data_IF_219263353829
#
_entry.id   IF_219263353829
#
_cell.length_a   1.000
_cell.length_b   1.000
_cell.length_c   1.000
_cell.angle_alpha   90.00
_cell.angle_beta   90.00
_cell.angle_gamma   90.00
#
_symmetry.space_group_name_H-M   'P 1'
#
loop_
_entity.id
_entity.type
_entity.pdbx_description
1 polymer ?
#
# COMPACT_ATOMS: atom_id res chain seq x y z
N UNK A 1 11.48 -15.63 0.18
CA UNK A 1 11.58 -15.23 -1.11
C UNK A 1 11.53 -13.53 -1.15
N UNK A 2 12.50 -13.18 -1.73
CA UNK A 2 12.87 -11.31 -2.17
C UNK A 2 11.84 -11.00 -2.88
N UNK A 3 10.94 -10.19 -3.13
CA UNK A 3 10.18 -9.35 -4.22
C UNK A 3 10.46 -8.42 -4.23
N UNK A 4 9.92 -7.63 -5.17
CA UNK A 4 10.01 -5.60 -6.01
C UNK A 4 8.68 -5.50 -5.78
N UNK A 5 8.21 -4.21 -5.40
CA UNK A 5 7.05 -3.73 -5.46
C UNK A 5 7.36 -3.33 -6.96
N UNK A 6 8.36 -2.11 -7.84
CA UNK A 6 8.01 -2.04 -9.25
C UNK A 6 8.04 -3.37 -10.10
N UNK A 7 8.71 -4.17 -10.29
CA UNK A 7 8.58 -5.61 -11.00
C UNK A 7 7.08 -6.08 -11.11
N UNK A 8 6.21 -6.34 -9.67
CA UNK A 8 5.09 -6.53 -9.86
C UNK A 8 4.01 -5.69 -10.49
N UNK A 9 4.30 -4.34 -10.00
CA UNK A 9 3.33 -3.29 -10.97
C UNK A 9 3.80 -3.40 -12.37
N UNK A 10 5.06 -3.26 -12.53
CA UNK A 10 5.03 -3.38 -14.36
C UNK A 10 3.83 -4.57 -14.96
N UNK A 11 3.91 -5.71 -14.11
CA UNK A 11 3.53 -6.79 -14.58
C UNK A 11 2.11 -6.79 -14.47
N UNK A 12 1.38 -6.36 -13.30
CA UNK A 12 -0.32 -5.46 -13.35
C UNK A 12 -0.02 -4.30 -14.04
N UNK A 13 0.54 -3.52 -14.50
CA UNK A 13 0.19 -2.75 -15.54
C UNK A 13 0.31 -3.68 -17.13
N UNK A 14 0.65 -4.35 -17.10
CA UNK A 14 0.75 -5.22 -18.90
C UNK A 14 -0.31 -5.97 -19.22
N UNK A 15 -1.31 -6.65 -17.80
CA UNK A 15 -2.19 -7.50 -17.90
C UNK A 15 -3.27 -6.68 -17.95
N UNK A 16 -3.23 -5.16 -17.55
CA UNK A 16 -4.69 -4.10 -17.59
C UNK A 16 -4.27 -3.52 -18.86
N UNK A 17 -3.10 -3.39 -19.58
CA UNK A 17 -3.17 -3.06 -20.71
C UNK A 17 -3.56 -3.95 -21.27
N UNK A 18 -3.42 -5.18 -21.38
CA UNK A 18 -4.51 -6.20 -22.63
C UNK A 18 -5.53 -6.20 -21.84
N UNK A 19 -5.85 -6.36 -21.08
CA UNK A 19 -7.64 -5.88 -20.81
C UNK A 19 -7.94 -5.20 -20.99
N UNK A 20 -7.52 -4.01 -21.34
CA UNK A 20 -7.89 -2.75 -22.04
C UNK A 20 -8.06 -2.67 -23.63
N UNK A 21 -6.44 -3.85 -23.98
CA UNK A 21 -6.84 -3.30 -25.78
C UNK A 21 -7.42 -4.36 -25.98
N UNK A 22 -8.00 -5.79 -25.52
CA UNK A 22 -9.25 -6.74 -25.95
C UNK A 22 -10.27 -5.97 -25.74
N UNK A 23 -10.87 -5.21 -24.42
CA UNK A 23 -11.99 -4.20 -24.65
C UNK A 23 -12.41 -3.54 -25.58
N UNK A 24 -11.29 -2.72 -25.79
CA UNK A 24 -11.43 -1.92 -27.53
C UNK A 24 -11.21 -2.32 -28.67
N UNK A 25 -10.70 -3.64 -28.82
CA UNK A 25 -10.94 -4.19 -29.68
C UNK A 25 -9.49 -3.78 -30.65
N UNK A 26 -8.73 -2.74 -30.41
CA UNK A 26 -7.24 -2.45 -30.62
C UNK A 26 -5.99 -2.45 -29.57
N UNK A 27 -5.15 -1.71 -30.08
CA UNK A 27 -4.01 -1.38 -29.36
C UNK A 27 -4.52 0.15 -28.34
N UNK A 28 -4.36 -0.01 -27.04
CA UNK A 28 -4.79 0.95 -26.18
C UNK A 28 -3.22 1.45 -26.13
N UNK A 29 -2.42 1.05 -26.22
CA UNK A 29 -0.86 1.50 -26.08
C UNK A 29 -0.34 2.33 -24.58
N UNK A 30 0.37 3.21 -24.54
CA UNK A 30 1.16 3.79 -23.26
C UNK A 30 -0.22 4.50 -21.95
N UNK A 31 -1.22 4.91 -22.51
CA UNK A 31 -2.65 5.39 -22.23
C UNK A 31 -2.54 4.76 -21.21
N UNK A 32 -2.96 3.48 -21.48
CA UNK A 32 -3.77 2.12 -20.71
C UNK A 32 -2.54 2.37 -19.55
N UNK A 33 -1.30 2.55 -19.47
CA UNK A 33 -0.47 2.29 -17.97
C UNK A 33 -0.55 3.42 -17.14
N UNK A 34 -0.87 4.92 -17.85
CA UNK A 34 -1.06 6.01 -17.14
C UNK A 34 -2.45 5.81 -15.87
N UNK A 35 -3.22 5.42 -16.88
CA UNK A 35 -4.17 5.13 -16.35
C UNK A 35 -4.22 4.55 -15.51
N UNK A 36 -3.87 2.95 -15.52
CA UNK A 36 -3.37 2.17 -14.36
C UNK A 36 -2.26 3.05 -13.32
N UNK A 37 -1.54 3.14 -13.53
CA UNK A 37 -0.82 4.27 -12.97
C UNK A 37 -1.83 5.67 -11.79
N UNK A 38 -2.90 5.70 -12.54
CA UNK A 38 -3.36 7.12 -11.57
C UNK A 38 -4.14 6.40 -10.88
N UNK A 39 -4.89 5.03 -11.20
CA UNK A 39 -6.03 4.51 -10.49
C UNK A 39 -5.68 3.48 -9.32
N UNK A 40 -4.56 3.21 -9.78
CA UNK A 40 -4.17 1.46 -8.65
C UNK A 40 -3.21 1.89 -8.14
N UNK A 41 -2.13 2.50 -8.94
CA UNK A 41 -0.78 2.61 -7.82
C UNK A 41 -0.96 2.71 -6.40
N UNK A 42 -1.27 3.47 -5.82
CA UNK A 42 -1.53 4.12 -4.65
C UNK A 42 -1.92 2.52 -3.49
N UNK A 43 -3.47 2.03 -3.90
CA UNK A 43 -3.58 0.90 -3.58
C UNK A 43 -2.81 -0.14 -3.03
N UNK A 44 -2.41 -0.49 -4.80
CA UNK A 44 -1.19 -1.56 -5.27
C UNK A 44 0.08 -1.62 -4.09
N UNK A 45 0.54 -0.55 -4.27
CA UNK A 45 1.71 -0.57 -3.18
C UNK A 45 1.54 -0.51 -1.59
N UNK A 46 0.33 -0.11 -1.59
CA UNK A 46 0.05 0.01 -0.08
C UNK A 46 -0.50 -1.38 0.37
N UNK A 47 -1.19 -2.26 -0.34
CA UNK A 47 -0.95 -3.54 0.25
C UNK A 47 0.57 -4.73 0.52
N UNK A 48 1.32 -3.99 -0.87
CA UNK A 48 2.57 -4.54 -0.67
C UNK A 48 3.22 -4.02 0.70
N UNK A 49 2.87 -2.69 0.89
CA UNK A 49 3.61 -2.37 2.50
C UNK A 49 2.78 -3.41 3.65
N UNK A 50 1.82 -3.34 3.62
CA UNK A 50 0.77 -3.87 4.77
C UNK A 50 1.54 -5.30 4.42
N UNK A 51 1.84 -6.08 3.61
CA UNK A 51 2.07 -7.56 3.51
C UNK A 51 3.28 -7.55 3.80
N UNK A 52 4.53 -6.60 3.63
CA UNK A 52 5.74 -6.25 4.24
C UNK A 52 5.91 -6.06 5.87
N UNK A 53 5.06 -5.43 6.51
CA UNK A 53 4.70 -5.27 7.63
C UNK A 53 4.17 -6.06 8.63
N UNK A 54 3.16 -7.41 7.67
CA UNK A 54 3.11 -8.38 8.57
C UNK A 54 4.20 -9.46 8.78
N UNK A 55 5.01 -9.29 7.57
CA UNK A 55 5.90 -10.57 6.91
C UNK A 55 5.30 -11.62 6.52
N UNK A 56 4.13 -11.25 5.69
CA UNK A 56 4.08 -12.40 4.68
C UNK A 56 4.47 -12.25 3.06
N UNK A 57 5.62 -11.39 2.81
CA UNK A 57 6.21 -10.93 1.87
C UNK A 57 7.27 -10.07 1.62
N UNK A 58 8.74 -9.90 1.34
CA UNK A 58 9.78 -9.04 1.51
C UNK A 58 9.54 -8.41 0.41
N UNK A 59 9.93 -7.28 0.72
CA UNK A 59 9.98 -5.95 -0.70
C UNK A 59 10.84 -5.30 -0.20
N UNK A 60 12.52 -5.19 -1.26
CA UNK A 60 13.01 -4.43 -1.39
C UNK A 60 12.85 -2.69 -1.10
N UNK A 61 12.36 -2.48 -1.85
CA UNK A 61 11.28 -0.85 -1.86
C UNK A 61 11.21 -0.31 -0.20
N UNK A 62 10.73 -1.10 0.39
CA UNK A 62 10.20 -0.89 2.30
C UNK A 62 11.29 -1.03 3.08
N UNK A 63 12.51 -1.77 2.63
CA UNK A 63 13.54 -1.68 3.62
C UNK A 63 13.76 -3.18 4.46
N UNK A 64 14.45 -3.27 5.40
CA UNK A 64 14.55 -4.20 6.48
C UNK A 64 13.77 -3.62 7.60
N UNK A 65 13.78 -2.27 7.87
CA UNK A 65 13.78 -1.98 9.00
C UNK A 65 11.76 -1.46 9.22
N UNK A 66 11.10 -1.81 8.42
CA UNK A 66 9.63 -2.12 8.66
C UNK A 66 9.24 -3.50 8.22
N UNK A 67 10.38 -4.68 8.48
CA UNK A 67 9.90 -5.85 7.71
C UNK A 67 9.28 -6.72 9.00
N UNK A 68 8.15 -7.25 9.07
CA UNK A 68 7.54 -7.56 10.39
C UNK A 68 7.02 -7.17 11.32
N UNK A 69 7.41 -5.85 11.42
CA UNK A 69 6.65 -4.71 12.75
C UNK A 69 6.11 -5.20 13.50
N UNK A 70 5.05 -5.71 12.65
CA UNK A 70 3.15 -5.83 13.39
C UNK A 70 3.99 -7.13 14.22
N UNK A 71 4.74 -8.18 14.01
CA UNK A 71 5.60 -9.15 14.85
C UNK A 71 5.98 -8.79 15.94
N UNK A 72 6.45 -7.53 15.91
CA UNK A 72 7.81 -6.69 17.03
C UNK A 72 7.18 -6.05 18.24
N UNK A 73 6.03 -6.11 18.25
CA UNK A 73 5.51 -5.91 19.76
C UNK A 73 5.06 -3.93 19.94
N UNK A 74 3.92 -3.59 18.48
CA UNK A 74 3.46 -2.52 19.23
C UNK A 74 2.16 -2.97 20.13
N UNK A 75 2.10 -1.57 20.75
CA UNK A 75 1.65 -2.25 22.37
C UNK A 75 -0.16 -1.71 22.02
N UNK A 76 -0.41 -1.43 21.08
CA UNK A 76 -1.80 -1.34 20.48
C UNK A 76 -2.71 -2.69 20.50
N UNK A 77 -3.80 -2.71 20.93
CA UNK A 77 -4.72 -4.15 20.63
C UNK A 77 -4.52 -4.46 18.93
N UNK A 78 -4.50 -5.49 18.67
CA UNK A 78 -4.50 -6.35 17.80
C UNK A 78 -5.51 -5.98 16.52
N UNK A 79 -6.81 -5.67 17.01
CA UNK A 79 -8.08 -5.19 16.57
C UNK A 79 -8.30 -3.67 15.74
N UNK A 80 -7.25 -2.90 16.40
CA UNK A 80 -7.21 -1.71 16.07
C UNK A 80 -5.97 -1.48 15.11
N UNK A 81 -4.68 -2.38 15.32
CA UNK A 81 -3.98 -2.52 14.07
C UNK A 81 -4.34 -2.78 13.22
N UNK A 82 -5.27 -4.03 12.94
CA UNK A 82 -5.30 -4.70 11.77
C UNK A 82 -6.54 -4.08 11.21
N UNK A 83 -7.16 -2.93 12.17
CA UNK A 83 -8.52 -2.28 11.27
C UNK A 83 -7.66 -0.94 10.39
N UNK A 84 -6.45 -0.81 11.13
CA UNK A 84 -5.42 0.51 10.66
C UNK A 84 -4.72 0.05 9.91
N UNK A 85 -4.40 -1.47 9.54
CA UNK A 85 -3.79 -1.95 8.10
C UNK A 85 -4.73 -1.41 7.03
N UNK A 86 -6.14 -2.44 7.15
CA UNK A 86 -6.78 -2.51 6.05
C UNK A 86 -7.44 -1.15 5.61
N UNK A 87 -7.67 -0.10 6.22
CA UNK A 87 -7.80 1.52 6.04
C UNK A 87 -6.10 2.13 5.06
N UNK A 88 -5.39 1.76 5.70
CA UNK A 88 -3.87 2.39 4.94
C UNK A 88 -3.89 1.55 3.56
N UNK A 89 -4.10 0.01 3.51
CA UNK A 89 -4.07 -0.58 2.00
C UNK A 89 -5.45 -0.33 1.45
N UNK A 90 -6.38 -0.07 1.97
CA UNK A 90 -7.41 1.04 1.27
C UNK A 90 -7.06 2.79 0.49
N UNK A 91 -6.14 2.74 0.99
CA UNK A 91 -5.21 4.16 0.61
C UNK A 91 -5.63 4.99 1.72
N UNK A 92 -6.05 5.04 2.43
CA UNK A 92 -6.17 6.22 3.99
C UNK A 92 -5.05 6.33 4.44
N UNK A 93 -4.87 7.98 4.12
CA UNK A 93 -3.47 8.98 4.58
C UNK A 93 -3.84 8.74 6.57
N UNK A 94 -2.64 9.53 7.10
CA UNK A 94 -2.94 9.26 8.23
C UNK A 94 -3.78 10.39 8.98
N UNK A 95 -4.12 11.42 8.51
CA UNK A 95 -5.15 12.45 8.62
C UNK A 95 -6.76 11.96 8.34
N UNK A 96 -6.79 11.01 7.70
CA UNK A 96 -8.48 10.34 7.39
C UNK A 96 -8.04 9.18 8.32
N UNK A 97 -7.26 8.47 8.90
CA UNK A 97 -7.00 7.30 10.29
C UNK A 97 -7.11 8.03 11.43
N UNK A 98 -6.48 9.66 11.42
CA UNK A 98 -6.44 10.40 12.90
C UNK A 98 -8.33 10.64 13.33
N UNK A 99 -9.10 10.99 12.11
CA UNK A 99 -10.72 11.60 11.78
C UNK A 99 -11.01 10.27 12.09
N UNK A 100 -11.22 9.14 11.96
CA UNK A 100 -11.71 7.89 12.05
C UNK A 100 -11.59 7.37 13.35
N UNK A 101 -10.26 7.67 13.95
CA UNK A 101 -10.02 7.21 15.33
C UNK A 101 -10.86 8.09 16.38
N UNK A 102 -11.27 9.66 16.11
CA UNK A 102 -11.42 10.29 16.77
C UNK A 102 -13.37 10.20 16.97
N UNK A 103 -13.61 9.67 15.40
CA UNK A 103 -15.06 9.43 15.28
C UNK A 103 -15.21 8.30 15.75
N UNK A 104 -14.82 7.26 15.92
CA UNK A 104 -15.23 5.99 16.55
C UNK A 104 -14.69 6.21 18.01
N UNK A 105 -14.06 7.12 18.95
CA UNK A 105 -13.74 7.06 20.07
C UNK A 105 -12.68 6.29 20.50
N UNK A 106 -11.58 5.60 19.32
CA UNK A 106 -10.65 4.92 20.13
C UNK A 106 -9.48 5.39 20.65
N UNK A 107 -8.47 4.88 21.15
CA UNK A 107 -7.68 5.46 22.08
C UNK A 107 -6.48 5.80 20.62
N UNK A 108 -6.25 7.60 21.12
CA UNK A 108 -5.87 8.18 20.55
C UNK A 108 -3.95 7.94 20.56
N UNK A 109 -3.92 7.47 21.30
CA UNK A 109 -2.48 7.31 21.81
C UNK A 109 -1.72 5.95 20.95
N UNK A 110 -2.66 5.09 21.44
CA UNK A 110 -2.45 3.93 20.60
C UNK A 110 -2.49 4.04 18.70
N UNK A 111 -3.23 4.65 18.28
CA UNK A 111 -3.35 5.24 16.93
C UNK A 111 -2.08 6.02 16.30
N UNK A 112 -1.97 7.27 17.21
CA UNK A 112 -0.62 7.75 17.08
C UNK A 112 0.61 7.38 17.15
N UNK A 113 1.03 6.00 17.73
CA UNK A 113 1.83 5.07 17.79
C UNK A 113 2.00 4.10 16.96
N UNK A 114 0.68 3.68 16.26
CA UNK A 114 0.57 2.87 15.25
C UNK A 114 1.22 3.59 14.05
N UNK A 115 0.48 5.03 13.63
CA UNK A 115 0.49 6.04 12.84
C UNK A 115 1.99 5.66 12.93
N UNK A 116 2.88 6.21 13.89
CA UNK A 116 4.53 6.63 13.63
C UNK A 116 5.11 5.14 13.69
N UNK A 117 4.98 4.31 13.96
CA UNK A 117 5.38 3.28 13.25
C UNK A 117 5.66 2.92 12.05
N UNK A 118 4.24 3.01 11.71
CA UNK A 118 4.44 2.61 9.70
C UNK A 118 4.92 3.78 9.23
N UNK A 119 5.14 4.86 9.51
CA UNK A 119 6.11 6.00 8.73
C UNK A 119 5.38 6.03 7.46
N UNK A 120 4.25 5.97 7.18
CA UNK A 120 3.36 6.12 5.26
C UNK A 120 3.75 6.94 4.58
N UNK A 121 3.71 8.45 5.32
CA UNK A 121 4.99 9.24 4.57
C UNK A 121 5.41 9.43 3.95
N UNK A 122 6.82 9.18 4.98
CA UNK A 122 8.42 8.96 4.69
C UNK A 122 8.57 7.71 3.39
N UNK A 123 7.61 6.60 3.00
CA UNK A 123 7.38 5.45 2.69
C UNK A 123 6.68 5.24 1.00
N UNK A 124 6.21 6.69 0.53
CA UNK A 124 5.98 6.95 -0.36
C UNK A 124 6.54 6.50 -2.05
N UNK A 125 5.98 5.82 -2.36
CA UNK A 125 6.48 5.39 -3.64
C UNK A 125 5.89 6.12 -4.80
N UNK A 126 7.06 6.68 -5.78
CA UNK A 126 6.21 7.29 -7.03
C UNK A 126 5.76 6.15 -7.92
N UNK A 127 4.68 6.33 -8.74
CA UNK A 127 4.44 5.23 -9.88
C UNK A 127 5.39 4.94 -10.80
N UNK A 128 5.81 3.78 -11.04
CA UNK A 128 6.91 3.14 -12.24
C UNK A 128 6.60 3.98 -12.99
N UNK A 129 7.82 4.35 -13.82
CA UNK A 129 8.05 5.11 -14.88
C UNK A 129 7.64 3.99 -16.26
N UNK A 130 6.85 4.87 -17.13
CA UNK A 130 6.47 3.70 -18.02
C UNK A 130 7.22 4.88 -19.66
N UNK A 131 8.13 3.30 -20.00
CA UNK A 131 8.78 4.25 -21.24
C UNK A 131 8.41 3.80 -22.42
#
# INVERSE_FOLDING_TARGET
MRHRVYEQAVKAIQEHKWLQSEKAGRDVGPEAAQDWNRRYWLRFYRQRFVQHLRGEAFFEEFGTECYRLVAGGLTASGEILDTVLDKVQEGAENLELICWARHHRLPRDQVLEILKALNINSRRLPPPRID
#
